data_IF_080254493142
#
_entry.id   IF_080254493142
#
_cell.length_a   1.000
_cell.length_b   1.000
_cell.length_c   1.000
_cell.angle_alpha   90.00
_cell.angle_beta   90.00
_cell.angle_gamma   90.00
#
_symmetry.space_group_name_H-M   'P 1'
#
loop_
_entity.id
_entity.type
_entity.pdbx_description
1 polymer ?
#
# COMPACT_ATOMS: atom_id res chain seq x y z
N UNK A 1 -38.15 -26.79 -19.31
CA UNK A 1 -38.06 -25.58 -18.84
C UNK A 1 -37.33 -24.62 -19.52
N UNK A 2 -37.41 -23.43 -19.90
CA UNK A 2 -36.94 -22.34 -21.00
C UNK A 2 -35.43 -21.93 -19.95
N UNK A 3 -34.45 -21.46 -20.50
CA UNK A 3 -32.91 -20.89 -19.78
C UNK A 3 -33.09 -19.66 -19.18
N UNK A 4 -33.26 -19.73 -17.89
CA UNK A 4 -33.68 -18.04 -16.94
C UNK A 4 -31.75 -17.94 -16.80
N UNK A 5 -31.80 -16.79 -17.53
CA UNK A 5 -30.27 -15.90 -17.71
C UNK A 5 -29.98 -15.27 -16.22
N UNK A 6 -30.64 -15.18 -15.33
CA UNK A 6 -31.01 -14.76 -14.12
C UNK A 6 -30.79 -15.96 -13.45
N UNK A 7 -31.02 -17.37 -13.14
CA UNK A 7 -30.77 -18.27 -11.94
C UNK A 7 -29.20 -18.65 -12.19
N UNK A 8 -28.62 -17.82 -11.39
CA UNK A 8 -26.63 -18.08 -11.18
C UNK A 8 -27.19 -20.07 -11.22
N UNK A 9 -27.88 -20.61 -10.72
CA UNK A 9 -27.26 -21.81 -10.17
C UNK A 9 -28.99 -22.69 -10.88
N UNK A 10 -28.47 -24.01 -11.08
CA UNK A 10 -29.71 -24.91 -11.10
C UNK A 10 -30.35 -25.30 -10.11
N UNK A 11 -31.41 -26.06 -9.96
CA UNK A 11 -32.09 -26.55 -9.08
C UNK A 11 -31.30 -27.34 -8.48
N UNK A 12 -30.77 -28.38 -9.11
CA UNK A 12 -30.22 -29.59 -8.66
C UNK A 12 -28.88 -29.30 -7.52
N UNK A 13 -28.44 -28.39 -8.61
CA UNK A 13 -26.92 -27.64 -7.68
C UNK A 13 -27.47 -26.90 -6.60
N UNK A 14 -28.37 -26.07 -6.27
CA UNK A 14 -29.12 -25.12 -4.85
C UNK A 14 -29.59 -26.76 -4.29
N UNK A 15 -30.20 -27.90 -4.73
CA UNK A 15 -30.62 -28.89 -3.67
C UNK A 15 -29.78 -29.35 -2.97
N UNK A 16 -28.47 -29.41 -3.86
CA UNK A 16 -27.25 -30.41 -3.39
C UNK A 16 -26.20 -29.47 -2.59
N UNK A 17 -26.40 -27.89 -2.28
CA UNK A 17 -26.04 -27.30 -1.36
C UNK A 17 -26.74 -27.17 -0.05
N UNK A 18 -27.72 -26.98 -0.27
CA UNK A 18 -28.99 -26.98 0.82
C UNK A 18 -28.16 -28.79 1.82
N UNK A 19 -29.08 -29.72 1.17
CA UNK A 19 -28.45 -30.77 1.79
C UNK A 19 -27.03 -30.87 2.73
N UNK A 20 -25.73 -30.12 1.81
CA UNK A 20 -24.52 -30.63 2.61
C UNK A 20 -24.30 -29.54 3.62
N UNK A 21 -25.15 -28.25 3.74
CA UNK A 21 -25.27 -26.93 4.73
C UNK A 21 -26.36 -28.25 5.85
N UNK A 22 -27.11 -28.60 5.65
CA UNK A 22 -27.71 -29.60 6.46
C UNK A 22 -26.84 -30.17 7.46
N UNK A 23 -26.33 -31.57 6.83
CA UNK A 23 -25.33 -32.21 7.22
C UNK A 23 -24.11 -31.65 7.90
N UNK A 24 -23.35 -30.39 7.60
CA UNK A 24 -22.80 -29.22 8.18
C UNK A 24 -23.34 -28.51 9.56
N UNK A 25 -24.47 -28.44 9.10
CA UNK A 25 -25.24 -28.05 10.54
C UNK A 25 -25.08 -28.90 11.40
N UNK A 26 -25.42 -30.49 11.46
CA UNK A 26 -25.91 -31.33 12.34
C UNK A 26 -24.62 -31.99 13.19
N UNK A 27 -23.26 -31.48 12.51
CA UNK A 27 -21.72 -31.88 13.05
C UNK A 27 -21.36 -30.83 13.60
N UNK A 28 -21.47 -29.52 13.72
CA UNK A 28 -20.91 -28.51 13.45
C UNK A 28 -19.88 -28.33 14.93
N UNK A 29 -20.87 -28.93 15.61
CA UNK A 29 -20.55 -28.55 17.47
C UNK A 29 -19.74 -30.11 17.59
N UNK A 30 -19.54 -30.69 16.85
CA UNK A 30 -18.51 -32.64 17.05
C UNK A 30 -17.04 -31.95 16.84
N UNK A 31 -16.14 -31.82 17.84
CA UNK A 31 -14.42 -31.64 17.41
C UNK A 31 -14.01 -32.91 16.28
N UNK A 32 -14.66 -33.90 16.83
CA UNK A 32 -13.94 -34.95 16.40
C UNK A 32 -14.49 -35.93 14.86
N UNK A 33 -14.82 -35.19 14.54
CA UNK A 33 -15.65 -34.47 12.43
C UNK A 33 -15.24 -33.91 11.79
N UNK A 34 -13.95 -34.44 10.97
CA UNK A 34 -13.81 -33.61 9.56
C UNK A 34 -14.86 -32.61 9.05
N UNK A 35 -14.43 -31.55 9.30
CA UNK A 35 -15.02 -29.90 8.78
C UNK A 35 -16.05 -30.59 7.39
N UNK A 36 -17.11 -30.22 7.47
CA UNK A 36 -17.88 -30.74 6.37
C UNK A 36 -18.11 -29.71 5.21
N UNK A 37 -17.34 -29.67 3.63
CA UNK A 37 -17.58 -29.21 2.79
C UNK A 37 -18.99 -28.58 2.00
N UNK A 38 -19.35 -27.63 2.20
CA UNK A 38 -20.47 -27.07 1.56
C UNK A 38 -20.17 -26.91 0.02
N UNK A 39 -19.62 -26.24 -0.49
CA UNK A 39 -19.18 -25.98 -1.65
C UNK A 39 -18.40 -26.69 -2.38
N UNK A 40 -18.24 -26.68 -3.55
CA UNK A 40 -17.38 -27.52 -4.70
C UNK A 40 -16.14 -26.80 -4.30
N UNK A 41 -15.46 -27.39 -4.65
CA UNK A 41 -14.06 -26.82 -4.77
C UNK A 41 -13.74 -26.17 -6.40
N UNK A 42 -12.53 -24.86 -6.21
CA UNK A 42 -12.81 -24.33 -7.40
C UNK A 42 -12.00 -25.43 -8.28
N UNK A 43 -12.36 -24.95 -9.54
CA UNK A 43 -11.50 -25.76 -11.15
C UNK A 43 -10.60 -25.00 -10.97
N UNK A 44 -9.22 -26.52 -11.88
CA UNK A 44 -7.99 -26.21 -11.94
C UNK A 44 -7.93 -24.73 -12.82
N UNK A 45 -8.80 -23.85 -13.50
CA UNK A 45 -8.17 -22.93 -14.36
C UNK A 45 -8.85 -21.74 -13.10
N UNK A 46 -9.67 -22.01 -11.80
CA UNK A 46 -9.94 -20.77 -11.27
C UNK A 46 -8.65 -20.61 -10.49
N UNK A 47 -7.81 -21.89 -10.29
CA UNK A 47 -6.78 -21.85 -9.08
C UNK A 47 -5.14 -21.26 -10.07
N UNK A 48 -5.47 -21.44 -11.11
CA UNK A 48 -4.59 -21.05 -11.41
C UNK A 48 -4.55 -19.27 -11.96
N UNK A 49 -5.60 -18.59 -12.39
CA UNK A 49 -6.08 -17.39 -12.19
C UNK A 49 -6.11 -17.02 -11.11
N UNK A 50 -6.27 -17.44 -9.65
CA UNK A 50 -5.77 -16.64 -8.30
C UNK A 50 -4.48 -16.52 -7.90
N UNK A 51 -3.40 -17.80 -8.57
CA UNK A 51 -2.61 -17.66 -8.49
C UNK A 51 -1.37 -16.50 -9.20
N UNK A 52 -1.91 -16.69 -10.33
CA UNK A 52 -1.92 -15.05 -11.41
C UNK A 52 -1.90 -14.40 -10.91
N UNK A 53 -2.97 -13.66 -9.97
CA UNK A 53 -3.45 -12.71 -9.57
C UNK A 53 -2.84 -12.28 -8.20
N UNK A 54 -2.46 -13.41 -7.64
CA UNK A 54 -1.27 -13.63 -6.66
C UNK A 54 0.13 -12.43 -6.99
N UNK A 55 0.70 -13.70 -8.15
CA UNK A 55 1.84 -12.99 -8.73
C UNK A 55 2.06 -11.91 -8.83
N UNK A 56 1.15 -10.91 -10.06
CA UNK A 56 0.82 -9.70 -10.16
C UNK A 56 0.45 -9.02 -9.67
N UNK A 57 -0.24 -9.33 -8.13
CA UNK A 57 -0.61 -8.29 -6.78
C UNK A 57 0.90 -8.60 -5.89
N UNK A 58 1.55 -8.91 -5.93
CA UNK A 58 3.01 -9.46 -4.74
C UNK A 58 3.72 -8.73 -5.82
N UNK A 59 4.19 -8.60 -6.57
CA UNK A 59 5.06 -7.27 -7.93
C UNK A 59 4.34 -5.95 -7.69
N UNK A 60 3.51 -5.65 -7.86
CA UNK A 60 2.85 -4.49 -7.96
C UNK A 60 2.68 -3.88 -6.82
N UNK A 61 3.02 -4.65 -5.33
CA UNK A 61 3.05 -4.33 -4.20
C UNK A 61 4.24 -3.58 -4.00
N UNK A 62 5.39 -4.55 -4.39
CA UNK A 62 7.06 -4.24 -4.42
C UNK A 62 6.74 -2.82 -5.07
N UNK A 63 6.77 -3.06 -6.27
CA UNK A 63 7.13 -1.55 -7.18
C UNK A 63 6.56 -0.70 -6.85
N UNK A 64 5.10 -0.40 -5.65
CA UNK A 64 4.27 0.47 -4.48
C UNK A 64 5.27 1.26 -3.36
N UNK A 65 6.51 -0.04 -2.74
CA UNK A 65 7.17 0.10 -2.00
C UNK A 65 8.09 0.87 -2.33
N UNK A 66 9.09 0.27 -3.52
CA UNK A 66 10.21 0.77 -4.28
C UNK A 66 9.44 2.80 -4.43
N UNK A 67 8.61 2.90 -4.75
CA UNK A 67 8.26 4.21 -5.51
C UNK A 67 7.98 5.11 -3.70
N UNK A 68 7.42 4.37 -3.24
CA UNK A 68 7.26 5.22 -1.74
C UNK A 68 8.67 5.46 -1.35
N UNK A 69 9.65 4.26 -1.17
CA UNK A 69 11.15 4.96 -0.70
C UNK A 69 11.79 5.57 -1.76
N UNK A 70 11.48 5.99 -3.12
CA UNK A 70 12.57 7.11 -3.76
C UNK A 70 11.47 8.45 -3.59
N UNK A 71 10.59 8.18 -2.89
CA UNK A 71 9.58 9.59 -3.20
C UNK A 71 10.18 10.51 -1.54
N UNK A 72 10.27 9.00 -0.94
CA UNK A 72 11.18 9.48 0.59
C UNK A 72 12.37 10.15 0.31
N UNK A 73 13.25 9.46 0.10
CA UNK A 73 14.47 9.68 -1.01
C UNK A 73 14.79 11.13 -0.96
N UNK A 74 14.21 11.04 -2.01
CA UNK A 74 13.95 12.25 -2.93
C UNK A 74 13.78 13.84 -1.75
N UNK A 75 12.50 13.78 -1.48
CA UNK A 75 12.28 14.67 -0.21
C UNK A 75 13.40 14.89 0.77
N UNK A 76 14.07 14.13 1.39
CA UNK A 76 14.73 14.30 2.26
C UNK A 76 16.01 15.03 1.36
N UNK A 77 16.52 14.59 0.79
CA UNK A 77 17.69 15.21 -0.51
C UNK A 77 17.16 16.68 -0.99
N UNK A 78 16.01 16.69 -0.97
CA UNK A 78 15.59 18.35 -1.35
C UNK A 78 15.55 19.16 -0.19
N UNK A 79 15.01 18.72 0.69
CA UNK A 79 15.39 19.39 2.76
C UNK A 79 16.79 19.68 2.89
N UNK A 80 17.76 19.05 2.01
CA UNK A 80 19.21 19.05 2.59
C UNK A 80 19.41 19.98 1.57
N UNK A 81 19.32 19.98 0.53
CA UNK A 81 19.59 21.37 -0.49
C UNK A 81 19.38 22.15 -0.09
N UNK A 82 18.06 22.51 0.54
CA UNK A 82 17.52 23.45 0.93
C UNK A 82 18.04 24.29 1.86
N UNK A 83 18.42 23.23 2.96
CA UNK A 83 19.37 23.93 3.92
C UNK A 83 20.43 24.23 3.90
N UNK A 84 21.48 23.50 3.14
CA UNK A 84 22.55 23.76 2.30
C UNK A 84 22.70 25.67 2.04
N UNK A 85 21.55 25.68 1.13
CA UNK A 85 21.32 27.07 0.37
C UNK A 85 21.17 28.34 1.29
N UNK A 86 20.36 27.75 2.44
CA UNK A 86 20.21 28.80 3.39
C UNK A 86 21.51 29.31 4.51
N UNK A 87 22.23 28.23 4.03
CA UNK A 87 23.51 28.42 5.13
C UNK A 87 24.98 28.98 4.41
N UNK A 88 24.77 29.05 2.48
CA UNK A 88 25.63 30.20 2.37
C UNK A 88 24.79 31.23 1.95
N UNK A 89 23.72 32.00 2.10
CA UNK A 89 23.53 32.59 2.15
C UNK A 89 23.36 33.95 3.34
N UNK A 90 23.83 33.62 4.39
CA UNK A 90 23.94 34.15 5.24
C UNK A 90 25.35 34.73 6.03
N UNK A 91 26.50 34.70 5.16
CA UNK A 91 27.68 34.82 5.51
C UNK A 91 28.57 36.09 4.70
N UNK A 92 27.55 36.66 3.82
CA UNK A 92 28.18 37.21 2.83
C UNK A 92 27.67 38.95 3.10
N UNK A 93 26.69 38.71 3.94
CA UNK A 93 26.38 40.19 4.76
C UNK A 93 26.54 40.56 6.09
N UNK A 94 27.89 41.00 6.36
CA UNK A 94 28.21 41.41 7.70
C UNK A 94 29.48 42.51 6.93
N UNK A 95 29.12 43.59 6.71
CA UNK A 95 30.25 44.26 7.28
C UNK A 95 31.38 44.71 6.54
N UNK A 96 31.45 45.68 5.26
CA UNK A 96 32.20 46.44 4.67
C UNK A 96 31.71 47.63 4.35
N UNK A 97 31.80 48.83 5.64
CA UNK A 97 32.37 50.57 5.24
C UNK A 97 32.19 50.72 6.66
N UNK A 98 33.38 51.21 7.58
CA UNK A 98 33.25 52.02 7.78
C UNK A 98 34.71 52.76 8.44
N UNK A 99 34.55 54.43 7.67
CA UNK A 99 35.92 54.53 7.40
C UNK A 99 37.02 55.30 8.55
N UNK A 100 38.40 55.31 8.01
CA UNK A 100 39.38 55.58 9.20
C UNK A 100 39.49 57.20 8.91
N UNK A 101 39.29 57.95 9.94
CA UNK A 101 40.36 58.70 10.45
C UNK A 101 40.21 59.18 12.07
N UNK A 102 41.27 59.14 12.53
CA UNK A 102 42.19 59.66 13.90
C UNK A 102 42.50 61.39 13.98
N UNK A 103 42.56 61.36 15.27
CA UNK A 103 43.41 62.36 15.70
C UNK A 103 42.86 63.94 14.85
N UNK A 104 42.35 65.10 15.03
CA UNK A 104 42.81 65.74 16.16
C UNK A 104 42.27 67.31 16.82
N UNK A 105 42.51 67.47 18.43
CA UNK A 105 42.51 68.80 19.49
C UNK A 105 41.42 69.75 18.96
N UNK A 106 41.24 69.08 20.77
CA UNK A 106 40.28 70.98 21.30
C UNK A 106 41.45 71.79 21.27
N UNK A 107 40.94 73.26 20.67
CA UNK A 107 41.67 74.34 21.75
C UNK A 107 40.80 75.15 21.18
N UNK A 108 39.83 76.36 21.77
CA UNK A 108 39.90 77.11 23.30
C UNK A 108 38.62 76.95 24.17
#
# INVERSE_FOLDING_TARGET
MPYNAYLQITEEKYNLICNRFKEYMAHIDDLNIEPIKIFDPLSPKQNEELELIREVSKDLQKKKEEDVKKAAEAAAEAEKAAKENKVTEKDDSENTEENVTKDDKKQE
#
